data_IF_715347868323
#
_entry.id   IF_715347868323
#
_cell.length_a   1.000
_cell.length_b   1.000
_cell.length_c   1.000
_cell.angle_alpha   90.00
_cell.angle_beta   90.00
_cell.angle_gamma   90.00
#
_symmetry.space_group_name_H-M   'P 1'
#
loop_
_entity.id
_entity.type
_entity.pdbx_description
1 polymer ?
#
# COMPACT_ATOMS: atom_id res chain seq x y z
N UNK A 1 60.31 -38.06 -47.98
CA UNK A 1 60.02 -37.17 -46.53
C UNK A 1 58.92 -37.23 -45.93
N UNK A 2 58.68 -37.52 -44.61
CA UNK A 2 56.94 -37.54 -44.11
C UNK A 2 57.34 -35.93 -43.39
N UNK A 3 56.23 -35.47 -42.91
CA UNK A 3 55.69 -33.95 -42.89
C UNK A 3 55.63 -33.76 -41.55
N UNK A 4 56.21 -32.99 -41.00
CA UNK A 4 56.01 -33.43 -39.42
C UNK A 4 54.61 -32.63 -38.79
N UNK A 5 54.05 -33.32 -38.22
CA UNK A 5 52.47 -33.14 -37.36
C UNK A 5 52.77 -31.94 -35.99
N UNK A 6 52.26 -30.84 -36.44
CA UNK A 6 52.30 -30.05 -35.25
C UNK A 6 51.69 -30.37 -34.13
N UNK A 7 52.27 -30.25 -33.30
CA UNK A 7 52.02 -30.51 -31.76
C UNK A 7 50.53 -29.61 -31.56
N UNK A 8 49.02 -30.08 -30.78
CA UNK A 8 48.23 -29.76 -30.88
C UNK A 8 48.37 -28.88 -29.61
N UNK A 9 48.30 -27.50 -29.52
CA UNK A 9 48.59 -26.39 -28.60
C UNK A 9 47.10 -26.81 -27.16
N UNK A 10 47.88 -27.23 -26.04
CA UNK A 10 46.73 -27.10 -25.32
C UNK A 10 45.72 -25.92 -24.57
N UNK A 11 44.78 -25.55 -25.16
CA UNK A 11 43.62 -24.13 -25.07
C UNK A 11 44.02 -24.69 -23.28
N UNK A 12 44.65 -23.47 -22.44
CA UNK A 12 44.15 -23.07 -21.07
C UNK A 12 43.21 -22.48 -20.95
N UNK A 13 42.05 -22.83 -20.09
CA UNK A 13 40.74 -22.07 -20.23
C UNK A 13 40.84 -20.62 -20.01
N UNK A 14 40.50 -19.88 -20.82
CA UNK A 14 39.91 -18.27 -20.98
C UNK A 14 39.71 -17.84 -19.57
N UNK A 15 40.35 -17.65 -18.22
CA UNK A 15 39.63 -17.07 -17.73
C UNK A 15 39.03 -15.34 -18.19
N UNK A 16 37.44 -15.76 -18.53
CA UNK A 16 36.96 -14.20 -18.83
C UNK A 16 36.97 -12.83 -18.44
N UNK A 17 37.90 -11.99 -18.22
CA UNK A 17 37.80 -10.36 -17.68
C UNK A 17 36.52 -10.51 -16.69
N UNK A 18 36.58 -10.57 -15.42
CA UNK A 18 36.04 -10.12 -14.36
C UNK A 18 35.06 -10.78 -13.05
N UNK A 19 35.16 -12.27 -13.21
CA UNK A 19 34.67 -12.98 -12.30
C UNK A 19 35.74 -13.92 -11.16
N UNK A 20 35.31 -13.43 -10.00
CA UNK A 20 36.06 -13.76 -8.68
C UNK A 20 35.36 -14.80 -8.18
N UNK A 21 36.43 -15.97 -7.52
CA UNK A 21 35.93 -16.77 -6.42
C UNK A 21 36.04 -15.60 -5.02
N UNK A 22 35.21 -16.07 -4.12
CA UNK A 22 35.23 -15.55 -3.01
C UNK A 22 34.97 -16.66 -2.04
N UNK A 23 36.30 -16.81 -0.97
CA UNK A 23 36.53 -17.47 -0.39
C UNK A 23 37.53 -17.10 0.99
N UNK A 24 36.68 -16.40 1.95
CA UNK A 24 37.12 -16.47 3.61
C UNK A 24 36.20 -16.78 4.40
N UNK A 25 37.36 -17.74 5.03
CA UNK A 25 36.99 -18.26 6.10
C UNK A 25 36.98 -17.69 7.72
N UNK A 26 36.57 -17.41 8.70
CA UNK A 26 36.79 -16.59 9.62
C UNK A 26 37.59 -15.57 9.52
N UNK A 27 37.93 -14.25 8.48
CA UNK A 27 38.57 -13.29 8.06
C UNK A 27 38.13 -12.62 8.64
N UNK A 28 39.05 -11.38 9.22
CA UNK A 28 38.50 -10.08 9.79
C UNK A 28 38.33 -9.23 8.71
N UNK A 29 36.60 -8.46 9.29
CA UNK A 29 36.06 -7.52 8.30
C UNK A 29 36.79 -6.32 7.99
N UNK A 30 38.05 -6.12 8.69
CA UNK A 30 39.05 -5.05 8.18
C UNK A 30 39.75 -5.34 6.49
N UNK A 31 39.97 -6.55 6.69
CA UNK A 31 40.67 -7.49 6.01
C UNK A 31 39.45 -7.66 4.28
N UNK A 32 38.67 -8.71 4.84
CA UNK A 32 37.81 -8.70 3.69
C UNK A 32 36.98 -7.00 2.98
N UNK A 33 36.96 -5.94 3.75
CA UNK A 33 37.08 -4.29 3.35
C UNK A 33 37.86 -3.92 2.47
N UNK A 34 39.42 -4.25 2.72
CA UNK A 34 40.39 -4.35 2.00
C UNK A 34 40.38 -4.62 0.95
N UNK A 35 40.53 -5.92 0.55
CA UNK A 35 40.05 -6.54 -0.40
C UNK A 35 38.66 -6.33 -1.45
N UNK A 36 37.81 -6.22 -1.02
CA UNK A 36 36.60 -5.57 -1.47
C UNK A 36 36.81 -3.94 -2.41
N UNK A 37 37.47 -2.95 -1.53
CA UNK A 37 37.91 -2.27 -2.04
C UNK A 37 38.23 -2.38 -3.30
N UNK A 38 39.43 -2.92 -3.20
CA UNK A 38 40.93 -2.72 -4.48
C UNK A 38 39.76 -3.90 -5.23
N UNK A 39 38.88 -4.71 -5.43
CA UNK A 39 37.77 -5.75 -6.40
C UNK A 39 36.69 -4.38 -6.58
N UNK A 40 36.85 -3.46 -6.22
CA UNK A 40 35.14 -2.40 -6.37
C UNK A 40 35.52 -1.01 -6.96
N UNK A 41 37.01 -0.85 -6.55
CA UNK A 41 37.55 0.15 -7.07
C UNK A 41 36.71 1.54 -5.81
N UNK A 42 36.09 1.19 -4.71
CA UNK A 42 35.65 1.87 -3.85
C UNK A 42 36.42 2.51 -3.01
N UNK A 43 35.67 3.83 -2.44
CA UNK A 43 36.94 3.92 -0.59
C UNK A 43 35.74 3.82 0.18
N UNK A 44 36.12 2.80 1.56
CA UNK A 44 35.57 2.57 2.51
C UNK A 44 35.57 3.49 3.69
N UNK A 45 35.23 3.66 4.38
CA UNK A 45 35.53 3.85 6.24
C UNK A 45 34.59 2.89 6.98
N UNK A 46 35.61 2.74 7.91
CA UNK A 46 35.06 1.87 8.86
C UNK A 46 34.47 2.84 10.62
N UNK A 47 33.63 2.63 10.78
CA UNK A 47 33.42 2.44 12.19
C UNK A 47 34.00 1.93 13.22
N UNK A 48 34.98 2.96 14.21
CA UNK A 48 35.29 1.85 14.82
C UNK A 48 34.91 0.74 15.77
N UNK A 49 33.74 0.68 15.52
CA UNK A 49 32.92 -0.21 16.20
C UNK A 49 32.40 -1.85 15.30
N UNK A 50 32.97 -1.56 14.10
CA UNK A 50 33.44 -2.52 12.74
C UNK A 50 34.04 -3.59 13.34
N UNK A 51 34.03 -5.07 14.44
CA UNK A 51 35.00 -5.49 14.77
C UNK A 51 34.46 -6.83 14.59
N UNK A 52 34.92 -7.91 14.30
CA UNK A 52 34.12 -9.32 13.76
C UNK A 52 35.15 -10.15 13.01
N UNK A 53 34.15 -11.09 12.97
CA UNK A 53 34.98 -11.71 11.46
C UNK A 53 34.01 -12.49 10.54
N UNK A 54 34.30 -12.53 9.38
CA UNK A 54 33.54 -13.10 8.58
C UNK A 54 33.63 -14.48 7.82
N UNK A 55 32.60 -14.79 7.00
CA UNK A 55 33.02 -16.35 6.02
C UNK A 55 31.89 -16.13 5.06
N UNK A 56 32.75 -16.09 4.25
CA UNK A 56 31.82 -15.83 3.07
C UNK A 56 32.51 -17.06 1.73
N UNK A 57 31.62 -18.17 1.49
CA UNK A 57 32.41 -19.35 0.86
C UNK A 57 31.48 -19.06 -0.73
N UNK A 58 32.03 -18.69 -1.89
CA UNK A 58 31.29 -18.82 -3.32
C UNK A 58 31.49 -19.68 -3.98
N UNK A 59 30.70 -21.27 -4.62
CA UNK A 59 30.70 -22.14 -4.90
C UNK A 59 30.89 -22.12 -6.12
N UNK A 60 30.50 -20.84 -7.30
CA UNK A 60 30.51 -20.53 -8.45
C UNK A 60 31.44 -19.09 -8.59
N UNK A 61 32.23 -18.71 -10.09
CA UNK A 61 32.69 -17.64 -10.25
C UNK A 61 31.48 -16.59 -10.13
N UNK A 62 31.80 -15.53 -9.51
CA UNK A 62 30.62 -14.45 -9.26
C UNK A 62 31.42 -13.41 -9.68
N UNK A 63 30.48 -11.62 -10.52
CA UNK A 63 31.17 -10.99 -11.05
C UNK A 63 30.91 -10.06 -9.97
N UNK A 64 32.51 -8.80 -10.48
CA UNK A 64 32.13 -7.99 -9.26
C UNK A 64 31.32 -7.06 -8.81
N UNK A 65 30.07 -7.30 -9.56
CA UNK A 65 28.94 -6.32 -8.89
C UNK A 65 28.24 -7.45 -7.83
N UNK A 66 27.87 -8.75 -8.26
CA UNK A 66 27.73 -9.60 -7.66
C UNK A 66 28.73 -9.91 -6.30
N UNK A 67 30.05 -10.30 -6.35
CA UNK A 67 31.03 -10.48 -5.23
C UNK A 67 30.35 -8.90 -4.31
N UNK A 68 30.22 -7.48 -4.53
CA UNK A 68 30.19 -6.53 -4.04
C UNK A 68 28.59 -7.05 -2.98
N UNK A 69 27.63 -7.58 -3.71
CA UNK A 69 26.55 -7.74 -3.15
C UNK A 69 26.59 -8.91 -1.91
N UNK A 70 26.96 -9.79 -2.06
CA UNK A 70 26.97 -10.93 -1.03
C UNK A 70 28.18 -10.35 0.04
N UNK A 71 29.47 -9.31 -0.25
CA UNK A 71 29.92 -8.60 0.66
C UNK A 71 28.86 -8.01 1.53
N UNK A 72 27.85 -7.05 1.44
CA UNK A 72 26.69 -6.26 2.14
C UNK A 72 25.89 -7.01 2.40
N UNK A 73 25.81 -8.40 1.93
CA UNK A 73 25.09 -9.82 2.72
C UNK A 73 25.67 -10.50 3.94
N UNK A 74 26.82 -10.52 4.00
CA UNK A 74 28.03 -11.10 5.32
C UNK A 74 27.94 -10.09 5.92
N UNK A 75 28.09 -8.59 5.72
CA UNK A 75 28.14 -7.27 6.72
C UNK A 75 26.82 -7.60 7.34
N UNK A 76 25.69 -7.79 6.72
CA UNK A 76 23.93 -7.76 7.29
C UNK A 76 24.34 -9.24 8.49
N UNK A 77 24.61 -10.10 8.02
CA UNK A 77 24.68 -11.42 8.92
C UNK A 77 25.71 -11.32 10.29
N UNK A 78 26.46 -10.28 10.27
CA UNK A 78 26.97 -9.73 11.56
C UNK A 78 26.75 -8.31 12.13
N UNK A 79 25.56 -7.80 11.44
CA UNK A 79 24.63 -6.51 12.40
C UNK A 79 25.64 -5.33 11.68
N UNK A 80 26.14 -5.50 11.14
CA UNK A 80 26.92 -4.14 10.31
C UNK A 80 26.34 -3.73 8.67
N UNK A 81 25.85 -2.54 8.21
CA UNK A 81 25.32 -1.86 7.36
C UNK A 81 26.43 -1.23 6.27
N UNK A 82 26.44 -1.07 5.25
CA UNK A 82 27.02 -0.29 4.39
C UNK A 82 25.89 1.12 3.78
N UNK A 83 26.55 2.47 4.18
CA UNK A 83 25.80 3.69 3.38
C UNK A 83 26.96 4.10 2.48
N UNK A 84 26.35 4.67 1.91
CA UNK A 84 26.75 5.32 0.71
C UNK A 84 26.59 6.84 0.87
N UNK A 85 27.91 7.84 1.20
CA UNK A 85 27.83 9.07 1.15
C UNK A 85 28.27 9.79 0.03
N UNK A 86 28.48 10.93 0.44
CA UNK A 86 28.71 12.33 -0.50
C UNK A 86 30.27 11.27 -1.09
N UNK A 87 30.29 12.16 -2.48
CA UNK A 87 31.81 11.68 -3.36
C UNK A 87 32.14 9.95 -3.29
N UNK A 88 31.25 9.06 -3.31
CA UNK A 88 31.55 8.16 -3.71
C UNK A 88 31.88 7.43 -2.56
N UNK A 89 31.94 7.95 -1.54
CA UNK A 89 32.60 7.63 -0.22
C UNK A 89 31.69 6.10 0.42
N UNK A 90 31.76 5.03 1.10
CA UNK A 90 30.94 4.20 1.54
C UNK A 90 31.20 3.24 2.76
N UNK A 91 30.20 4.31 3.94
CA UNK A 91 31.02 4.42 5.01
C UNK A 91 30.13 2.80 5.98
N UNK A 92 30.95 2.14 6.41
CA UNK A 92 30.43 0.87 7.38
C UNK A 92 30.12 0.95 8.62
N UNK A 93 28.51 0.94 9.11
CA UNK A 93 28.53 1.04 10.62
C UNK A 93 27.45 0.10 10.51
N UNK A 94 27.32 0.36 12.32
CA UNK A 94 26.44 -0.95 12.94
C UNK A 94 25.11 -0.81 12.34
N UNK A 95 24.13 -1.40 12.09
CA UNK A 95 22.60 -1.32 11.85
C UNK A 95 22.24 -0.15 12.46
N UNK A 96 22.12 0.00 13.78
CA UNK A 96 21.37 0.84 14.31
C UNK A 96 21.93 2.58 13.99
N UNK A 97 22.99 2.64 13.58
CA UNK A 97 23.28 3.97 13.51
C UNK A 97 22.97 4.30 11.64
N UNK A 98 23.40 2.93 10.87
CA UNK A 98 22.82 3.15 9.39
C UNK A 98 21.24 3.67 9.53
N UNK A 99 20.67 4.21 10.40
CA UNK A 99 19.11 4.42 10.27
C UNK A 99 19.51 6.20 9.94
N UNK A 100 20.67 6.94 10.72
CA UNK A 100 20.99 7.85 10.73
C UNK A 100 21.77 8.77 9.64
N UNK A 101 22.68 7.77 9.28
CA UNK A 101 23.59 8.09 7.97
C UNK A 101 22.44 7.53 6.89
N UNK A 102 21.28 6.95 6.43
CA UNK A 102 21.10 6.80 5.11
C UNK A 102 21.06 7.74 4.10
N UNK A 103 21.48 7.09 2.61
CA UNK A 103 21.33 8.22 1.84
C UNK A 103 19.87 8.76 1.28
N UNK A 104 19.54 9.85 1.14
CA UNK A 104 18.29 10.01 0.01
C UNK A 104 18.83 9.94 -0.99
N UNK A 105 18.31 8.73 -1.58
CA UNK A 105 17.92 8.64 -2.84
C UNK A 105 16.70 8.76 -3.62
N UNK A 106 16.87 9.87 -4.37
CA UNK A 106 15.82 10.89 -4.97
C UNK A 106 15.47 9.28 -6.27
N UNK A 107 15.70 8.16 -6.26
CA UNK A 107 15.05 7.80 -7.83
C UNK A 107 15.47 5.56 -7.17
N UNK A 108 14.60 4.85 -7.44
CA UNK A 108 14.84 4.26 -7.30
C UNK A 108 15.12 3.40 -8.98
N UNK A 109 16.86 3.27 -8.54
CA UNK A 109 17.85 2.32 -9.80
C UNK A 109 19.05 2.52 -9.25
N UNK A 110 19.78 2.97 -8.42
CA UNK A 110 20.95 3.04 -8.36
C UNK A 110 21.83 2.63 -6.78
N UNK A 111 20.69 1.81 -6.27
CA UNK A 111 21.39 1.55 -4.61
C UNK A 111 20.97 -0.17 -5.00
N UNK A 112 22.58 -0.53 -4.41
CA UNK A 112 22.61 -1.71 -3.96
C UNK A 112 21.77 -2.75 -3.36
N UNK A 113 21.36 -3.57 -3.38
CA UNK A 113 20.02 -4.16 -2.96
C UNK A 113 20.02 -4.44 -1.45
N UNK A 114 21.31 -4.39 -0.56
CA UNK A 114 21.63 -4.48 0.50
C UNK A 114 22.36 -3.38 1.56
N UNK A 115 22.14 -1.64 0.26
CA UNK A 115 22.37 -0.86 1.55
C UNK A 115 21.36 -0.04 1.70
N UNK A 116 20.73 0.95 2.59
CA UNK A 116 20.43 1.23 3.23
C UNK A 116 19.86 2.93 2.61
N UNK A 117 19.05 2.81 2.46
CA UNK A 117 17.94 4.08 1.91
C UNK A 117 17.29 4.47 2.18
N UNK A 118 16.85 5.99 2.16
CA UNK A 118 15.93 6.78 2.57
C UNK A 118 15.29 7.23 1.39
N UNK A 119 13.97 6.57 0.65
CA UNK A 119 12.92 7.12 0.13
C UNK A 119 11.46 7.54 0.34
N UNK A 120 11.12 8.29 -0.52
CA UNK A 120 10.33 9.32 -0.30
C UNK A 120 9.25 8.95 -1.39
N UNK A 121 7.64 8.44 -1.11
CA UNK A 121 6.88 8.13 -1.89
C UNK A 121 5.69 9.13 -1.81
N UNK A 122 5.46 9.50 -2.64
CA UNK A 122 3.82 10.52 -2.70
C UNK A 122 2.94 9.83 -3.21
N UNK A 123 2.02 9.38 -1.97
CA UNK A 123 0.60 8.92 -3.37
C UNK A 123 -0.46 9.23 -3.85
N UNK A 124 -1.07 9.28 -4.48
CA UNK A 124 -1.95 9.62 -5.50
C UNK A 124 -3.37 9.95 -5.24
N UNK A 125 -3.85 8.65 -5.03
CA UNK A 125 -5.17 8.23 -4.64
C UNK A 125 -5.62 7.75 -3.24
N UNK A 126 -4.85 7.19 -2.60
CA UNK A 126 -5.08 6.71 -0.92
C UNK A 126 -4.70 7.63 0.16
N UNK A 127 -4.75 7.61 1.29
CA UNK A 127 -4.39 8.44 1.82
C UNK A 127 -2.82 7.54 2.81
N UNK A 128 -1.80 8.61 2.48
CA UNK A 128 -0.43 7.65 3.57
C UNK A 128 -0.76 7.50 4.92
N UNK A 129 -1.21 7.70 5.55
CA UNK A 129 -1.01 7.61 7.33
C UNK A 129 -2.25 5.93 7.26
N UNK A 130 -2.96 5.92 5.89
CA UNK A 130 -4.06 4.40 6.39
C UNK A 130 -3.01 4.06 5.64
N UNK A 131 -2.03 3.58 4.98
CA UNK A 131 -1.29 2.49 4.59
C UNK A 131 -0.22 2.32 5.33
N UNK A 132 0.04 3.16 6.45
CA UNK A 132 1.37 2.70 7.53
C UNK A 132 0.57 1.12 8.54
N UNK A 133 -0.60 0.77 8.36
CA UNK A 133 -0.52 -0.15 9.52
C UNK A 133 -0.24 -1.75 8.57
N UNK A 134 -0.67 -1.53 7.46
CA UNK A 134 -0.60 -2.38 6.00
C UNK A 134 0.66 -2.47 5.67
N UNK A 135 1.10 -1.66 5.64
CA UNK A 135 3.19 -1.77 5.31
C UNK A 135 3.89 -2.56 6.71
N UNK A 136 3.04 -2.24 7.21
CA UNK A 136 4.22 -2.34 9.03
C UNK A 136 4.67 -4.12 8.62
N UNK A 137 3.71 -4.98 8.27
CA UNK A 137 4.26 -6.76 8.54
C UNK A 137 5.18 -6.76 7.20
N UNK A 138 5.55 -6.24 6.24
CA UNK A 138 6.02 -6.15 5.21
C UNK A 138 7.34 -5.59 5.39
N UNK A 139 8.10 -4.84 6.54
CA UNK A 139 9.06 -4.16 7.06
C UNK A 139 9.77 -5.38 8.02
N UNK A 140 10.84 -5.08 7.71
CA UNK A 140 11.69 -5.43 8.84
C UNK A 140 11.72 -4.65 10.35
N UNK A 141 12.63 -5.13 11.17
CA UNK A 141 12.31 -4.72 12.59
C UNK A 141 13.20 -3.33 12.91
N UNK A 142 14.38 -3.55 11.75
CA UNK A 142 15.13 -2.45 11.43
C UNK A 142 14.58 -1.28 10.86
N UNK A 143 13.78 -1.32 9.97
CA UNK A 143 12.77 -0.23 9.05
C UNK A 143 12.65 0.36 9.72
N UNK A 144 12.36 2.30 9.22
CA UNK A 144 11.68 3.26 9.90
C UNK A 144 10.66 3.39 8.57
N UNK A 145 9.47 3.53 8.96
CA UNK A 145 8.45 4.31 8.37
C UNK A 145 7.48 5.28 8.76
N UNK A 146 7.19 6.51 8.10
CA UNK A 146 6.53 7.40 8.62
C UNK A 146 5.81 8.29 7.07
N UNK A 147 4.75 8.63 7.88
CA UNK A 147 4.08 9.59 6.43
C UNK A 147 4.23 11.09 7.24
N UNK A 148 4.14 11.79 5.84
CA UNK A 148 4.25 13.24 5.60
C UNK A 148 2.76 13.73 5.19
N UNK A 149 2.23 13.85 6.56
CA UNK A 149 0.33 14.30 5.94
C UNK A 149 0.18 15.36 5.01
N UNK A 150 0.67 16.97 5.45
CA UNK A 150 0.76 17.80 4.41
C UNK A 150 0.65 17.30 2.86
N UNK A 151 2.26 16.53 2.80
CA UNK A 151 2.22 16.48 1.10
C UNK A 151 1.65 14.63 0.58
N UNK A 152 0.94 14.04 1.66
CA UNK A 152 0.10 12.90 1.47
C UNK A 152 1.95 11.81 0.66
N UNK A 153 2.91 11.75 1.83
CA UNK A 153 4.07 11.08 1.41
C UNK A 153 4.16 10.27 2.35
N UNK A 154 4.62 9.29 1.98
CA UNK A 154 5.17 7.90 3.00
C UNK A 154 6.76 8.56 2.99
N UNK A 155 7.80 8.71 3.93
CA UNK A 155 9.05 8.34 4.06
C UNK A 155 9.35 6.83 4.93
N UNK A 156 9.77 6.21 3.72
CA UNK A 156 10.59 4.63 4.12
C UNK A 156 12.16 4.81 3.80
N UNK A 157 12.90 4.39 5.21
CA UNK A 157 14.29 4.04 5.18
C UNK A 157 14.27 2.24 5.84
N UNK A 158 14.89 2.32 4.28
CA UNK A 158 15.38 0.36 4.78
C UNK A 158 16.32 0.20 3.41
N UNK A 159 16.53 -0.95 3.48
CA UNK A 159 17.38 -1.83 2.13
C UNK A 159 16.60 -1.57 0.98
N UNK A 160 17.43 -0.91 -0.15
CA UNK A 160 16.81 -0.64 -1.35
C UNK A 160 16.57 -2.09 -1.82
N UNK A 161 16.86 -2.93 -1.69
CA UNK A 161 15.57 -4.38 -2.36
C UNK A 161 14.65 -4.58 -1.44
N UNK A 162 14.10 -4.05 -0.15
CA UNK A 162 12.87 -4.16 0.14
C UNK A 162 11.90 -2.82 -0.09
N UNK A 163 12.61 -1.58 -0.14
CA UNK A 163 11.96 -0.40 -0.74
C UNK A 163 11.34 -0.38 -2.07
N UNK A 164 12.13 -1.08 -2.98
CA UNK A 164 11.58 -1.79 -4.42
C UNK A 164 10.68 -2.69 -4.50
N UNK A 165 10.22 -3.78 -3.12
CA UNK A 165 9.22 -4.23 -3.08
C UNK A 165 8.27 -3.51 -2.63
N UNK A 166 8.15 -3.11 -1.64
CA UNK A 166 7.10 -1.93 -1.15
C UNK A 166 7.04 -1.17 -2.12
N UNK A 167 7.48 -0.37 -2.74
CA UNK A 167 7.07 0.73 -3.82
C UNK A 167 6.05 -0.05 -4.83
N UNK A 168 6.18 -1.22 -5.03
CA UNK A 168 5.48 -2.12 -5.92
C UNK A 168 3.89 -2.69 -5.61
N UNK A 169 4.11 -2.94 -4.38
CA UNK A 169 2.97 -3.19 -3.51
C UNK A 169 2.31 -1.68 -3.13
N UNK A 170 2.60 -0.85 -3.27
CA UNK A 170 2.11 0.77 -2.78
C UNK A 170 1.55 1.57 -4.19
N UNK A 171 2.10 1.22 -5.51
CA UNK A 171 1.89 1.02 -6.55
C UNK A 171 0.56 0.10 -6.73
N UNK A 172 0.92 -1.25 -6.96
CA UNK A 172 -0.71 -1.79 -6.31
C UNK A 172 -2.16 -1.34 -6.06
N UNK A 173 -2.03 -0.90 -4.46
CA UNK A 173 -2.69 -0.55 -3.38
C UNK A 173 -3.59 0.95 -3.95
N UNK A 174 -2.26 1.86 -4.67
CA UNK A 174 -2.51 3.12 -4.91
C UNK A 174 -3.17 3.13 -6.65
N UNK A 175 -3.98 2.19 -6.76
CA UNK A 175 -4.93 2.34 -8.04
C UNK A 175 -6.11 3.04 -8.05
N UNK A 176 -6.46 4.11 -8.93
CA UNK A 176 -7.89 4.56 -8.82
C UNK A 176 -8.80 4.32 -8.61
N UNK A 177 -9.21 3.89 -7.27
CA UNK A 177 -10.49 3.55 -6.74
C UNK A 177 -11.53 4.31 -7.36
N UNK A 178 -12.54 3.63 -8.83
CA UNK A 178 -13.40 4.55 -9.82
C UNK A 178 -14.29 4.33 -8.82
N UNK A 179 -14.28 5.69 -8.20
CA UNK A 179 -15.72 6.59 -7.32
C UNK A 179 -16.84 6.66 -8.59
N UNK A 180 -17.59 5.70 -9.12
CA UNK A 180 -18.49 5.99 -10.17
C UNK A 180 -19.57 6.32 -9.63
N UNK A 181 -19.63 7.88 -9.61
CA UNK A 181 -21.36 8.53 -9.62
C UNK A 181 -22.46 7.95 -10.40
N UNK A 182 -23.14 7.32 -9.87
CA UNK A 182 -24.20 6.59 -10.45
C UNK A 182 -25.52 7.50 -10.02
N UNK A 183 -26.39 8.41 -11.12
CA UNK A 183 -27.87 9.01 -10.97
C UNK A 183 -28.76 7.48 -11.25
N UNK A 184 -29.95 7.50 -10.29
CA UNK A 184 -31.06 6.47 -10.34
C UNK A 184 -31.99 7.66 -10.32
N UNK A 185 -32.57 7.82 -11.28
CA UNK A 185 -34.47 8.55 -11.19
C UNK A 185 -35.22 8.02 -10.16
N UNK A 186 -35.80 8.11 -9.70
CA UNK A 186 -36.96 7.49 -8.84
C UNK A 186 -38.27 8.22 -9.50
N UNK A 187 -39.06 6.96 -9.89
CA UNK A 187 -40.44 6.64 -10.77
C UNK A 187 -41.95 7.49 -9.02
N UNK A 188 -41.60 6.65 -8.11
CA UNK A 188 -42.65 6.60 -7.44
C UNK A 188 -42.37 7.08 -5.80
N UNK A 189 -41.14 6.89 -5.57
CA UNK A 189 -40.99 7.13 -4.23
C UNK A 189 -40.35 8.93 -4.58
N UNK A 190 -39.99 9.34 -2.75
CA UNK A 190 -39.70 10.13 -2.89
C UNK A 190 -37.70 10.06 -2.54
N UNK A 191 -37.18 10.76 -3.14
CA UNK A 191 -35.71 10.83 -3.17
C UNK A 191 -35.37 11.50 -1.92
N UNK A 192 -36.25 12.11 -1.34
CA UNK A 192 -35.70 12.24 0.10
C UNK A 192 -36.21 11.46 1.53
N UNK A 193 -37.30 10.75 0.92
CA UNK A 193 -37.43 9.56 2.13
C UNK A 193 -36.79 8.70 1.78
N UNK A 194 -36.34 8.14 0.64
CA UNK A 194 -35.64 6.67 0.56
C UNK A 194 -34.29 7.06 0.62
N UNK A 195 -33.77 8.26 0.29
CA UNK A 195 -32.44 8.74 0.91
C UNK A 195 -31.71 8.37 2.22
N UNK A 196 -32.68 8.99 3.14
CA UNK A 196 -32.97 8.97 4.23
C UNK A 196 -32.93 7.44 4.76
N UNK A 197 -33.93 6.17 4.39
CA UNK A 197 -34.51 5.08 4.85
C UNK A 197 -32.99 4.49 4.19
N UNK A 198 -32.82 4.37 3.52
CA UNK A 198 -31.63 3.23 3.09
C UNK A 198 -30.29 4.18 3.70
N UNK A 199 -30.07 5.42 4.19
CA UNK A 199 -29.27 5.99 4.74
C UNK A 199 -29.01 5.03 6.32
N UNK A 200 -29.95 4.93 6.58
CA UNK A 200 -30.08 4.58 8.02
C UNK A 200 -30.09 2.68 7.73
N UNK A 201 -30.58 2.17 6.75
CA UNK A 201 -30.55 0.52 6.83
C UNK A 201 -28.92 0.64 6.17
N UNK A 202 -27.77 1.33 6.15
CA UNK A 202 -26.85 1.06 5.62
C UNK A 202 -25.60 1.60 7.32
N UNK A 203 -26.11 2.54 7.94
CA UNK A 203 -25.41 2.88 9.30
C UNK A 203 -25.92 1.39 9.85
N UNK A 204 -27.08 0.96 9.81
CA UNK A 204 -27.78 -0.09 11.17
C UNK A 204 -26.76 -1.78 10.66
N UNK A 205 -25.78 -1.50 9.41
CA UNK A 205 -25.42 -2.60 9.35
C UNK A 205 -24.01 -2.96 9.73
N UNK A 206 -23.69 -2.58 12.01
CA UNK A 206 -22.60 -3.19 12.39
C UNK A 206 -22.74 -2.30 13.56
N UNK A 207 -23.58 -2.56 14.91
CA UNK A 207 -23.39 -1.96 16.27
C UNK A 207 -22.35 -2.55 16.85
N UNK A 208 -20.68 -1.91 16.58
CA UNK A 208 -19.71 -3.00 17.10
C UNK A 208 -18.27 -2.14 16.24
N UNK A 209 -18.08 -1.77 15.18
CA UNK A 209 -16.96 -1.19 14.69
C UNK A 209 -16.44 0.17 14.66
N UNK A 210 -15.52 0.36 15.45
CA UNK A 210 -15.48 2.04 15.48
C UNK A 210 -15.25 3.12 14.22
N UNK A 211 -16.24 4.13 14.64
CA UNK A 211 -15.74 5.54 14.03
C UNK A 211 -14.31 5.63 13.03
N UNK A 212 -13.76 4.76 12.43
CA UNK A 212 -13.28 5.13 11.27
C UNK A 212 -13.59 5.42 10.02
N UNK A 213 -13.23 6.19 8.91
CA UNK A 213 -13.68 6.60 7.73
C UNK A 213 -13.69 5.27 7.14
N UNK A 214 -15.50 4.43 6.90
CA UNK A 214 -15.31 3.77 6.18
C UNK A 214 -15.56 3.86 4.55
N UNK A 215 -14.26 3.31 4.33
CA UNK A 215 -14.04 3.68 2.58
C UNK A 215 -14.98 2.52 1.63
N UNK A 216 -15.51 1.77 2.18
CA UNK A 216 -16.48 0.82 2.01
C UNK A 216 -18.35 1.58 2.07
N UNK A 217 -18.71 2.28 2.56
CA UNK A 217 -19.74 3.25 2.62
C UNK A 217 -19.98 3.82 1.24
N UNK A 218 -20.66 3.15 0.48
CA UNK A 218 -21.33 4.13 -0.69
C UNK A 218 -22.36 5.29 0.01
N UNK A 219 -21.80 6.52 -0.48
CA UNK A 219 -22.39 7.64 -0.10
C UNK A 219 -23.65 7.47 -0.86
N UNK A 220 -25.10 8.13 -0.36
CA UNK A 220 -25.96 8.35 -1.11
C UNK A 220 -26.78 9.53 -0.42
N UNK A 221 -26.78 10.25 -1.59
CA UNK A 221 -26.84 11.87 -1.38
C UNK A 221 -28.31 12.21 -2.45
N UNK A 222 -29.48 12.33 -1.72
CA UNK A 222 -31.13 13.06 -2.23
C UNK A 222 -30.56 14.00 -3.38
N UNK A 223 -31.13 14.23 -4.30
CA UNK A 223 -31.22 15.31 -5.31
C UNK A 223 -32.99 15.38 -5.76
N UNK A 224 -33.29 16.57 -4.98
CA UNK A 224 -34.78 16.64 -4.85
C UNK A 224 -35.44 17.35 -6.07
N UNK A 225 -34.69 18.42 -6.59
CA UNK A 225 -34.66 18.82 -7.72
C UNK A 225 -35.21 17.54 -9.37
N UNK A 226 -34.29 16.77 -9.97
CA UNK A 226 -34.50 15.72 -10.38
C UNK A 226 -35.30 14.21 -9.45
N UNK A 227 -35.80 14.64 -8.48
CA UNK A 227 -36.08 13.45 -7.66
C UNK A 227 -35.38 12.29 -7.99
N UNK A 228 -33.81 12.08 -7.70
CA UNK A 228 -32.94 11.09 -8.50
C UNK A 228 -31.97 10.95 -7.04
N UNK A 229 -31.49 9.94 -7.37
CA UNK A 229 -30.19 9.23 -5.79
C UNK A 229 -29.40 9.50 -6.77
N UNK A 230 -27.98 10.11 -6.41
CA UNK A 230 -26.53 10.23 -6.33
C UNK A 230 -25.98 9.21 -5.84
N UNK A 231 -26.16 7.41 -6.38
CA UNK A 231 -25.12 6.67 -5.49
C UNK A 231 -23.53 7.04 -6.15
N UNK A 232 -22.81 7.02 -4.45
CA UNK A 232 -20.99 7.29 -5.09
C UNK A 232 -20.42 5.96 -4.21
N UNK A 233 -20.23 5.00 -4.93
CA UNK A 233 -19.57 3.70 -4.17
C UNK A 233 -18.05 3.64 -4.91
N UNK A 234 -17.38 2.65 -4.17
CA UNK A 234 -16.07 2.20 -4.46
C UNK A 234 -16.07 0.62 -5.25
N UNK A 235 -16.93 -0.17 -4.40
CA UNK A 235 -17.42 -1.28 -5.16
C UNK A 235 -18.42 -1.36 -5.93
N UNK A 236 -18.24 -2.29 -7.56
CA UNK A 236 -19.20 -1.90 -8.12
C UNK A 236 -20.39 -3.40 -7.72
N UNK A 237 -19.98 -4.61 -6.50
CA UNK A 237 -20.81 -5.13 -6.35
C UNK A 237 -22.32 -4.95 -5.44
N UNK A 238 -21.34 -3.73 -4.62
CA UNK A 238 -22.35 -2.86 -3.60
C UNK A 238 -23.47 -1.99 -4.62
N UNK A 239 -23.12 -1.63 -5.70
CA UNK A 239 -23.52 -0.75 -6.75
C UNK A 239 -24.93 -1.73 -7.53
N UNK A 240 -24.74 -2.51 -7.38
CA UNK A 240 -25.36 -3.65 -8.04
C UNK A 240 -26.27 -4.02 -7.23
N UNK A 241 -26.25 -4.41 -5.91
CA UNK A 241 -27.43 -4.49 -4.57
C UNK A 241 -28.01 -3.34 -4.40
N UNK A 242 -27.57 -1.90 -4.13
CA UNK A 242 -28.03 -1.03 -4.01
C UNK A 242 -29.39 -0.40 -5.17
N UNK A 243 -29.12 -0.61 -6.23
CA UNK A 243 -29.60 -0.70 -7.98
C UNK A 243 -30.74 -1.50 -7.02
N UNK A 244 -30.69 -2.86 -7.05
CA UNK A 244 -31.46 -4.05 -6.68
C UNK A 244 -32.65 -3.46 -5.31
N UNK A 245 -32.28 -3.25 -4.85
CA UNK A 245 -32.48 -2.46 -3.48
C UNK A 245 -33.73 -1.39 -3.75
N UNK A 246 -33.38 -0.21 -4.71
CA UNK A 246 -34.06 0.99 -5.09
C UNK A 246 -34.73 0.21 -5.94
N UNK A 247 -34.64 -0.50 -6.59
CA UNK A 247 -35.97 -1.03 -7.13
C UNK A 247 -36.68 -1.88 -6.90
N UNK A 248 -36.71 -2.32 -6.03
CA UNK A 248 -37.45 -3.21 -4.79
C UNK A 248 -38.23 -1.91 -4.07
N UNK A 249 -38.13 -0.97 -3.42
CA UNK A 249 -38.55 0.20 -2.63
C UNK A 249 -39.26 1.08 -3.29
N UNK A 250 -38.80 1.73 -5.10
CA UNK A 250 -39.23 2.11 -6.04
C UNK A 250 -40.62 1.90 -6.35
N UNK A 251 -41.62 1.27 -5.86
CA UNK A 251 -42.57 0.67 -6.34
C UNK A 251 -44.22 1.54 -5.83
N UNK A 252 -45.01 1.81 -6.93
CA UNK A 252 -46.02 2.55 -6.92
C UNK A 252 -46.78 1.91 -5.53
N UNK A 253 -46.77 2.88 -4.31
CA UNK A 253 -47.85 3.05 -3.39
C UNK A 253 -48.94 2.12 -3.85
N UNK A 254 -49.26 0.64 -3.28
CA UNK A 254 -50.50 0.17 -3.51
C UNK A 254 -51.43 0.74 -2.74
N UNK A 255 -52.67 1.49 -3.56
CA UNK A 255 -53.11 2.59 -3.30
C UNK A 255 -54.49 1.97 -2.02
N UNK A 256 -54.48 3.35 -1.26
CA UNK A 256 -54.82 2.48 -0.19
C UNK A 256 -54.25 3.83 0.80
N UNK A 257 -54.38 5.35 0.78
CA UNK A 257 -54.93 6.12 1.85
C UNK A 257 -54.85 5.84 2.55
N UNK A 258 -53.91 6.21 4.01
CA UNK A 258 -54.56 6.08 5.04
C UNK A 258 -55.88 6.38 5.56
N UNK A 259 -56.56 7.70 4.81
CA UNK A 259 -57.77 8.42 4.13
C UNK A 259 -58.68 7.56 3.43
N UNK A 260 -59.66 6.96 4.19
CA UNK A 260 -60.55 7.07 3.34
C UNK A 260 -62.03 7.07 3.41
N UNK A 261 -62.20 8.01 2.21
CA UNK A 261 -63.46 8.87 2.33
C UNK A 261 -65.16 7.77 2.53
N UNK A 262 -65.53 8.00 3.47
CA UNK A 262 -67.05 7.84 3.76
C UNK A 262 -68.01 8.57 3.77
N UNK A 263 -68.77 8.25 2.91
CA UNK A 263 -69.95 9.03 2.48
C UNK A 263 -70.97 8.81 3.50
N UNK A 264 -71.83 9.72 4.07
CA UNK A 264 -72.61 9.49 5.27
C UNK A 264 -74.20 9.62 4.75
N UNK A 265 -74.96 8.64 4.73
CA UNK A 265 -76.18 8.52 3.98
C UNK A 265 -77.54 9.23 4.75
N UNK A 266 -77.09 9.25 6.12
CA UNK A 266 -78.33 9.76 6.93
C UNK A 266 -77.72 10.69 7.90
N UNK A 267 -76.17 11.00 7.79
CA UNK A 267 -76.25 11.83 9.30
C UNK A 267 -75.20 13.07 8.59
N UNK A 268 -75.21 14.11 9.06
CA UNK A 268 -74.20 15.24 9.03
C UNK A 268 -73.11 14.77 9.27
N UNK A 269 -71.75 15.48 8.56
CA UNK A 269 -70.77 15.51 8.86
C UNK A 269 -69.79 15.83 9.85
N UNK A 270 -70.84 17.73 10.08
CA UNK A 270 -70.12 18.45 10.96
C UNK A 270 -70.08 17.98 12.76
N UNK A 271 -71.84 17.32 13.15
CA UNK A 271 -71.41 17.06 14.20
C UNK A 271 -70.89 15.99 14.67
N UNK A 272 -70.92 14.39 13.80
CA UNK A 272 -70.63 13.35 13.49
C UNK A 272 -68.83 13.27 13.89
N UNK A 273 -68.25 14.63 13.44
CA UNK A 273 -67.00 14.63 13.81
C UNK A 273 -66.11 15.20 15.06
N UNK A 274 -67.40 15.24 15.64
CA UNK A 274 -67.15 16.28 17.11
C UNK A 274 -66.89 15.22 18.10
N UNK A 275 -67.88 14.51 17.80
CA UNK A 275 -68.35 13.01 18.39
C UNK A 275 -66.99 11.73 18.44
N UNK A 276 -66.38 12.02 16.99
CA UNK A 276 -65.47 11.10 16.76
C UNK A 276 -64.11 11.37 17.26
N UNK A 277 -64.35 12.67 17.39
CA UNK A 277 -62.89 13.28 17.68
C UNK A 277 -62.71 13.34 19.60
N UNK A 278 -63.52 13.30 20.26
CA UNK A 278 -64.02 13.27 21.60
C UNK A 278 -63.51 11.66 21.44
N UNK A 279 -64.30 10.36 20.96
CA UNK A 279 -64.14 9.14 21.26
C UNK A 279 -62.18 8.79 21.21
N UNK A 280 -61.36 9.14 20.11
CA UNK A 280 -60.25 8.86 19.55
C UNK A 280 -59.37 10.14 21.08
N UNK A 281 -59.45 10.89 21.46
CA UNK A 281 -58.94 11.56 22.69
C UNK A 281 -59.26 10.74 24.08
N UNK A 282 -59.91 9.86 23.77
CA UNK A 282 -60.52 9.51 25.46
C UNK A 282 -59.79 8.21 25.13
N UNK A 283 -58.88 8.01 24.46
CA UNK A 283 -57.85 6.17 24.45
C UNK A 283 -56.75 6.10 23.87
#
# INVERSE_FOLDING_TARGET
MPIPTRPAKIAAPAVTNGEVLLNFQAVDIEAVVKTVSRLTGRNFILDPRVKGKITIISAKPVSRGAAYQIFLSALKAQGFTAVSGPGGIVKIVPVGEGKQNASTSAGVGRAGGDQMVTQVIVIQNGNATQLIPLLRPLMAPTSQLSAYAPANALVITDYARNVRRLARVITEIDQPTSTEVTVIPLKHASALDLGDLINRLNTNRTPGQAKGPNINQGTIIPDLRTNSLLLRTTNPGELAQLKSLISKLDVAARGGGTTRVVYLRNAEAKPLSEVLRGLLEAT
#
